data_IF_186270101861
#
_entry.id   IF_186270101861
#
_cell.length_a   1.000
_cell.length_b   1.000
_cell.length_c   1.000
_cell.angle_alpha   90.00
_cell.angle_beta   90.00
_cell.angle_gamma   90.00
#
_symmetry.space_group_name_H-M   'P 1'
#
loop_
_entity.id
_entity.type
_entity.pdbx_description
1 polymer ?
#
# COMPACT_ATOMS: atom_id res chain seq x y z
N UNK A 1 -18.26 16.07 19.11
CA UNK A 1 -17.85 16.14 17.43
C UNK A 1 -16.05 15.06 17.31
N UNK A 2 -16.82 13.72 16.39
CA UNK A 2 -15.12 13.60 16.09
C UNK A 2 -15.29 12.92 14.43
N UNK A 3 -15.62 13.73 13.54
CA UNK A 3 -14.81 13.89 12.38
C UNK A 3 -13.84 14.29 12.43
N UNK A 4 -12.56 13.45 12.53
CA UNK A 4 -11.38 13.32 12.23
C UNK A 4 -11.27 12.23 10.57
N UNK A 5 -11.31 13.42 9.70
CA UNK A 5 -11.25 12.39 8.07
C UNK A 5 -9.98 11.25 8.01
N UNK A 6 -10.97 9.95 8.04
CA UNK A 6 -9.94 9.08 8.19
C UNK A 6 -9.43 8.60 6.87
N UNK A 7 -8.08 9.60 6.54
CA UNK A 7 -7.13 8.98 5.24
C UNK A 7 -6.66 7.89 5.61
N UNK A 8 -6.76 7.01 4.21
CA UNK A 8 -5.88 5.76 3.81
C UNK A 8 -5.65 5.54 2.78
N UNK A 9 -4.60 5.11 1.96
CA UNK A 9 -4.12 4.31 0.64
C UNK A 9 -5.49 4.06 -0.13
N UNK A 10 -6.37 3.58 0.82
CA UNK A 10 -7.72 3.26 0.34
C UNK A 10 -9.01 4.29 0.57
N UNK A 11 -9.26 5.06 0.01
CA UNK A 11 -10.32 5.81 -0.48
C UNK A 11 -11.73 5.78 -0.33
N UNK A 12 -11.90 5.34 0.63
CA UNK A 12 -13.74 5.27 0.36
C UNK A 12 -14.47 6.31 0.12
N UNK A 13 -14.30 7.50 0.62
CA UNK A 13 -14.42 9.28 0.42
C UNK A 13 -14.82 8.81 -1.10
N UNK A 14 -13.20 9.02 -1.64
CA UNK A 14 -13.03 9.65 -2.76
C UNK A 14 -12.80 8.58 -3.92
N UNK A 15 -13.60 7.25 -3.77
CA UNK A 15 -13.63 6.08 -3.88
C UNK A 15 -12.28 5.78 -4.95
N UNK A 16 -11.17 5.96 -4.53
CA UNK A 16 -9.75 5.45 -5.22
C UNK A 16 -9.16 4.78 -4.12
N UNK A 17 -8.18 4.02 -4.87
CA UNK A 17 -6.94 3.63 -4.40
C UNK A 17 -5.64 4.08 -4.94
N UNK A 18 -4.72 4.12 -3.99
CA UNK A 18 -3.36 4.50 -4.04
C UNK A 18 -2.59 3.45 -4.23
N UNK A 19 -2.38 3.21 -5.78
CA UNK A 19 -0.84 2.15 -5.90
C UNK A 19 0.30 2.24 -5.20
N UNK A 20 1.18 1.54 -4.49
CA UNK A 20 2.14 2.71 -3.73
C UNK A 20 3.39 1.70 -4.11
N UNK A 21 3.86 2.56 -5.41
CA UNK A 21 5.25 1.63 -5.91
C UNK A 21 6.26 2.58 -4.73
N UNK A 22 7.39 1.63 -4.13
CA UNK A 22 8.51 1.82 -3.74
C UNK A 22 9.15 3.40 -4.44
N UNK A 23 9.81 4.19 -3.79
CA UNK A 23 11.02 5.24 -3.94
C UNK A 23 9.91 6.39 -5.51
N UNK A 24 8.60 6.13 -5.57
CA UNK A 24 7.67 6.61 -6.59
C UNK A 24 6.81 8.18 -5.38
N UNK A 25 7.44 8.72 -4.36
CA UNK A 25 6.95 9.85 -3.98
C UNK A 25 5.49 9.41 -3.56
N UNK A 26 5.56 8.21 -2.97
CA UNK A 26 4.27 7.68 -2.05
C UNK A 26 4.19 8.03 -1.02
N UNK A 27 5.09 8.52 -0.42
CA UNK A 27 5.31 9.02 0.72
C UNK A 27 4.39 10.76 1.11
N UNK A 28 4.62 11.15 -0.01
CA UNK A 28 4.02 12.41 -0.25
C UNK A 28 2.64 12.28 -0.99
N UNK A 29 1.46 11.35 -1.24
CA UNK A 29 0.47 10.60 -1.23
C UNK A 29 0.01 10.49 0.46
N UNK A 30 0.96 9.79 1.01
CA UNK A 30 0.56 9.78 2.37
C UNK A 30 0.12 10.46 3.08
N UNK A 31 0.86 11.49 2.66
CA UNK A 31 0.87 13.22 3.55
C UNK A 31 -0.96 13.69 3.15
N UNK A 32 -1.60 13.17 2.18
CA UNK A 32 -2.71 13.61 1.75
C UNK A 32 -3.70 12.66 2.29
N UNK A 33 -3.65 11.42 1.65
CA UNK A 33 -4.39 10.21 1.76
C UNK A 33 -4.48 9.54 2.80
N UNK A 34 -3.36 9.94 3.28
CA UNK A 34 -2.81 8.62 4.70
C UNK A 34 -1.99 7.66 4.96
N UNK A 35 -1.82 7.36 6.06
CA UNK A 35 -1.02 5.82 6.20
C UNK A 35 -1.56 4.72 5.76
N UNK A 36 -1.59 4.08 4.94
CA UNK A 36 -1.44 2.69 4.82
C UNK A 36 -1.51 1.53 6.24
N UNK A 37 -2.00 0.47 6.39
CA UNK A 37 -1.55 -0.14 7.69
C UNK A 37 -0.13 -1.53 6.96
N UNK A 38 -0.62 -1.60 5.96
CA UNK A 38 0.82 -2.47 5.00
C UNK A 38 0.67 -1.23 3.75
N UNK A 39 2.11 -0.86 3.71
CA UNK A 39 2.24 -0.27 2.21
C UNK A 39 2.77 -1.32 1.57
N UNK A 40 2.62 -0.79 -0.01
CA UNK A 40 3.44 -1.14 -1.76
C UNK A 40 2.47 -2.74 -1.76
N UNK A 41 1.58 -2.55 -1.99
CA UNK A 41 0.92 -4.18 -1.64
C UNK A 41 0.61 -3.77 -3.38
N UNK A 42 0.82 -5.03 -4.03
CA UNK A 42 0.04 -5.17 -5.31
C UNK A 42 -1.63 -5.37 -5.33
N UNK A 43 -1.89 -4.99 -6.77
CA UNK A 43 -3.73 -5.10 -7.00
C UNK A 43 -4.06 -6.17 -6.65
N UNK A 44 -3.16 -7.41 -6.61
CA UNK A 44 -4.43 -8.52 -6.16
C UNK A 44 -4.12 -8.31 -4.26
N UNK A 45 -3.18 -8.31 -3.95
CA UNK A 45 -3.05 -7.98 -2.50
C UNK A 45 -4.42 -6.92 -1.64
N UNK A 46 -4.22 -6.18 -2.76
CA UNK A 46 -5.52 -5.02 -2.50
C UNK A 46 -6.81 -5.85 -2.82
N UNK A 47 -6.93 -6.39 -3.61
CA UNK A 47 -8.25 -7.04 -3.98
C UNK A 47 -8.66 -8.25 -2.76
N UNK A 48 -7.93 -8.69 -2.25
CA UNK A 48 -7.79 -9.59 -1.12
C UNK A 48 -8.24 -8.90 0.26
N UNK A 49 -7.40 -8.61 0.31
CA UNK A 49 -8.04 -7.20 1.23
C UNK A 49 -9.08 -6.78 1.47
N UNK A 50 -9.94 -6.19 0.21
CA UNK A 50 -11.01 -5.37 0.06
C UNK A 50 -12.50 -6.58 0.12
N UNK A 51 -11.99 -7.65 -0.13
CA UNK A 51 -12.63 -8.94 -0.09
C UNK A 51 -12.77 -9.82 1.09
N UNK A 52 -11.68 -9.68 1.99
CA UNK A 52 -11.86 -10.41 3.19
C UNK A 52 -11.96 -9.60 4.12
N UNK A 53 -11.41 -8.13 4.40
CA UNK A 53 -11.40 -7.37 5.48
C UNK A 53 -12.77 -6.33 5.61
N UNK A 54 -12.94 -6.00 6.51
CA UNK A 54 -13.99 -4.89 6.73
C UNK A 54 -13.03 -3.45 6.21
N UNK A 55 -13.42 -3.14 5.02
CA UNK A 55 -12.82 -2.16 4.95
C UNK A 55 -13.88 -0.60 4.73
N UNK A 56 -15.40 -0.94 5.14
CA UNK A 56 -16.48 0.22 4.94
C UNK A 56 -16.09 1.16 6.46
N UNK A 57 -15.59 2.37 6.02
CA UNK A 57 -15.86 3.56 6.89
C UNK A 57 -14.46 3.46 7.67
N UNK A 58 -13.55 2.85 7.52
CA UNK A 58 -12.24 3.05 8.25
C UNK A 58 -11.42 2.00 9.10
N UNK A 59 -11.85 0.55 8.45
CA UNK A 59 -11.12 -0.45 8.36
C UNK A 59 -11.60 -0.85 10.43
N UNK A 60 -10.89 -2.05 10.77
CA UNK A 60 -11.12 -2.56 11.63
C UNK A 60 -11.04 -1.71 13.28
N UNK A 61 -10.68 -0.70 12.84
CA UNK A 61 -10.79 0.74 14.14
C UNK A 61 -12.09 0.61 14.79
N UNK A 62 -12.91 0.46 14.01
CA UNK A 62 -14.56 0.21 15.10
C UNK A 62 -14.56 -0.86 15.67
N UNK A 63 -14.40 -1.31 16.46
CA UNK A 63 -14.30 -3.02 17.07
C UNK A 63 -15.94 -3.72 17.07
N UNK A 64 -16.97 -2.61 17.30
CA UNK A 64 -18.08 -3.06 17.33
C UNK A 64 -19.01 -3.23 15.86
N UNK A 65 -18.38 -2.72 14.68
CA UNK A 65 -18.53 -2.27 13.44
C UNK A 65 -18.18 -3.53 13.16
N UNK A 66 -16.74 -3.71 13.29
CA UNK A 66 -15.94 -4.61 12.82
C UNK A 66 -16.13 -6.24 13.40
N UNK A 67 -17.12 -6.35 14.56
CA UNK A 67 -17.61 -7.67 14.84
C UNK A 67 -18.90 -8.05 14.20
N UNK A 68 -19.51 -6.82 13.74
CA UNK A 68 -21.30 -7.13 13.46
C UNK A 68 -20.86 -7.42 12.04
N UNK A 69 -19.32 -6.85 11.24
CA UNK A 69 -19.58 -7.30 10.02
C UNK A 69 -19.37 -8.66 9.66
N UNK A 70 -18.55 -9.63 10.68
CA UNK A 70 -18.33 -10.93 11.06
C UNK A 70 -19.89 -11.38 10.86
N UNK A 71 -20.87 -11.27 11.13
CA UNK A 71 -22.30 -11.54 11.40
C UNK A 71 -22.74 -11.58 9.34
N UNK A 72 -22.23 -10.55 8.60
CA UNK A 72 -22.60 -11.35 7.27
C UNK A 72 -21.88 -12.82 6.81
N UNK A 73 -22.45 -12.98 5.75
CA UNK A 73 -22.15 -14.07 5.31
C UNK A 73 -20.40 -14.06 4.70
N UNK A 74 -19.83 -15.14 3.85
CA UNK A 74 -18.19 -14.39 3.66
C UNK A 74 -19.12 -14.03 1.68
N UNK A 75 -19.62 -15.00 1.54
CA UNK A 75 -20.21 -14.65 -0.11
C UNK A 75 -20.46 -12.57 0.12
N UNK A 76 -21.39 -12.44 0.97
CA UNK A 76 -21.89 -11.17 1.09
C UNK A 76 -20.47 -10.05 1.39
N UNK A 77 -19.81 -10.48 1.84
CA UNK A 77 -18.06 -9.71 2.26
C UNK A 77 -17.34 -9.63 1.03
N UNK A 78 -17.16 -10.84 0.58
CA UNK A 78 -16.34 -11.08 -0.95
C UNK A 78 -16.77 -10.11 -1.95
N UNK A 79 -18.29 -10.32 -2.36
CA UNK A 79 -19.16 -9.63 -3.03
C UNK A 79 -18.73 -7.95 -3.35
N UNK A 80 -19.58 -7.94 -1.86
CA UNK A 80 -18.80 -6.07 -1.36
C UNK A 80 -17.98 -5.63 -1.69
N UNK A 81 -16.43 -6.29 -1.61
CA UNK A 81 -15.22 -6.01 -1.58
C UNK A 81 -15.09 -6.30 -2.88
N UNK A 82 -15.43 -6.80 -3.63
CA UNK A 82 -15.16 -7.00 -5.15
C UNK A 82 -15.61 -5.71 -6.03
N UNK A 83 -17.12 -5.19 -5.44
CA UNK A 83 -17.51 -4.57 -6.07
C UNK A 83 -16.94 -3.13 -5.61
N UNK A 84 -16.50 -2.93 -4.83
CA UNK A 84 -15.78 -1.65 -4.51
C UNK A 84 -14.25 -1.46 -5.16
N UNK A 85 -13.55 -2.93 -4.89
CA UNK A 85 -12.12 -2.82 -6.00
C UNK A 85 -12.80 -2.62 -7.64
N UNK A 86 -13.20 -3.20 -7.83
CA UNK A 86 -13.78 -3.26 -9.30
C UNK A 86 -14.28 -1.57 -9.98
N UNK A 87 -14.89 -0.70 -8.72
CA UNK A 87 -15.48 0.60 -9.51
C UNK A 87 -14.42 1.21 -8.88
N UNK A 88 -13.57 0.96 -7.46
CA UNK A 88 -12.63 2.02 -7.27
C UNK A 88 -11.81 2.86 -8.44
N UNK A 89 -11.29 4.36 -8.32
CA UNK A 89 -10.06 4.86 -9.39
C UNK A 89 -8.83 4.33 -8.50
N UNK A 90 -7.99 3.29 -9.71
CA UNK A 90 -6.37 3.19 -9.15
C UNK A 90 -6.01 3.57 -9.94
N UNK A 91 -4.45 4.32 -8.74
CA UNK A 91 -3.24 4.81 -9.50
C UNK A 91 -2.65 5.19 -8.83
N UNK A 92 -1.45 5.44 -9.51
CA UNK A 92 -0.30 5.14 -9.24
C UNK A 92 0.70 6.12 -9.47
N UNK A 93 2.26 6.49 -8.94
CA UNK A 93 3.22 6.87 -9.42
C UNK A 93 3.92 6.46 -9.93
N UNK A 94 4.96 6.36 -11.35
CA UNK A 94 6.01 6.41 -11.67
C UNK A 94 7.14 6.95 -11.46
N UNK A 95 8.89 6.91 -11.48
CA UNK A 95 9.73 7.62 -11.43
C UNK A 95 10.65 6.71 -12.57
N UNK A 96 11.24 7.85 -13.25
CA UNK A 96 12.48 7.63 -13.94
C UNK A 96 13.13 6.03 -13.33
N UNK A 97 13.90 4.75 -14.07
CA UNK A 97 13.77 3.54 -13.51
C UNK A 97 15.47 3.61 -12.89
N UNK A 98 16.20 4.88 -13.52
CA UNK A 98 17.73 4.93 -13.12
C UNK A 98 17.66 6.14 -11.96
N UNK A 99 16.72 6.93 -11.97
CA UNK A 99 16.72 7.30 -10.38
C UNK A 99 15.72 7.27 -9.55
N UNK A 100 15.30 5.85 -9.90
CA UNK A 100 14.72 5.36 -8.73
C UNK A 100 15.18 4.34 -8.07
N UNK A 101 16.45 3.69 -9.00
CA UNK A 101 17.58 2.59 -8.58
C UNK A 101 18.79 3.18 -7.65
N UNK A 102 19.03 4.53 -7.97
CA UNK A 102 19.67 5.32 -7.42
C UNK A 102 18.82 5.67 -5.55
N UNK A 103 17.91 6.05 -6.29
CA UNK A 103 16.93 6.35 -4.89
C UNK A 103 17.05 5.38 -3.68
N UNK A 104 17.13 4.07 -4.80
CA UNK A 104 16.63 2.84 -3.67
C UNK A 104 18.12 2.60 -2.74
N UNK A 105 19.26 2.64 -3.86
CA UNK A 105 20.48 2.03 -2.93
C UNK A 105 20.82 3.08 -2.03
N UNK A 106 20.87 4.75 -2.03
CA UNK A 106 21.09 5.55 -0.94
C UNK A 106 19.83 5.50 -0.03
N UNK A 107 19.32 4.98 -0.01
CA UNK A 107 17.66 5.02 1.57
C UNK A 107 18.57 4.35 2.48
N UNK A 108 18.12 5.17 3.42
CA UNK A 108 18.77 5.17 5.05
C UNK A 108 17.44 4.05 5.76
N UNK A 109 16.58 3.50 4.58
CA UNK A 109 15.25 2.87 5.60
C UNK A 109 15.48 1.40 5.76
N UNK A 110 15.71 0.63 6.83
CA UNK A 110 15.82 -0.91 6.39
C UNK A 110 17.40 -0.72 6.26
N UNK A 111 17.80 -2.10 5.40
CA UNK A 111 18.94 -2.91 4.95
C UNK A 111 19.91 -1.27 4.14
N UNK A 112 20.73 -1.17 4.52
CA UNK A 112 21.63 -0.04 3.72
C UNK A 112 22.68 -0.76 2.88
N UNK A 113 21.88 -1.00 1.64
CA UNK A 113 22.76 -1.35 0.95
C UNK A 113 23.89 -1.19 0.57
N UNK A 114 24.22 0.56 0.49
CA UNK A 114 25.52 0.62 0.40
C UNK A 114 26.62 -0.17 1.02
N UNK A 115 26.39 -0.15 2.26
CA UNK A 115 27.41 -0.60 3.29
C UNK A 115 27.37 -1.68 3.41
N UNK A 116 26.61 -2.98 2.62
CA UNK A 116 27.02 -4.17 2.04
C UNK A 116 27.20 -4.50 0.75
N UNK A 117 27.25 -3.61 -0.45
CA UNK A 117 27.87 -3.79 -1.62
C UNK A 117 28.28 -2.51 -2.77
N UNK A 118 29.05 -2.36 -3.55
CA UNK A 118 28.72 -1.47 -4.35
C UNK A 118 27.64 -1.23 -5.33
N UNK A 119 27.23 0.06 -5.68
CA UNK A 119 26.48 0.50 -6.78
C UNK A 119 25.90 -0.53 -7.89
N UNK A 120 27.32 -1.00 -8.50
CA UNK A 120 27.23 -1.92 -9.91
C UNK A 120 26.90 -3.08 -9.25
N UNK A 121 27.39 -3.50 -8.37
CA UNK A 121 26.52 -4.90 -7.59
C UNK A 121 25.17 -5.00 -7.45
N UNK A 122 25.10 -4.21 -7.01
CA UNK A 122 23.14 -3.87 -6.55
C UNK A 122 22.45 -3.53 -8.06
N UNK A 123 23.28 -2.98 -8.75
CA UNK A 123 22.52 -2.49 -10.37
C UNK A 123 22.26 -3.75 -10.65
N UNK A 124 23.06 -4.88 -10.64
CA UNK A 124 23.04 -5.98 -11.12
C UNK A 124 22.00 -7.34 -10.62
N UNK A 125 22.50 -7.10 -9.38
CA UNK A 125 21.87 -7.64 -8.24
C UNK A 125 19.96 -7.14 -8.59
N UNK A 126 19.43 -5.83 -8.52
CA UNK A 126 17.98 -5.66 -8.98
C UNK A 126 17.63 -5.81 -10.12
N UNK A 127 18.54 -6.14 -11.31
CA UNK A 127 18.20 -6.63 -12.42
C UNK A 127 17.46 -7.68 -12.48
N UNK A 128 18.08 -8.86 -11.59
CA UNK A 128 17.27 -10.16 -11.22
C UNK A 128 16.43 -9.91 -10.35
N UNK A 129 16.16 -8.80 -9.92
CA UNK A 129 15.22 -8.75 -8.20
C UNK A 129 14.25 -7.91 -9.02
N UNK A 130 12.94 -8.38 -8.94
CA UNK A 130 11.47 -7.80 -9.77
C UNK A 130 10.66 -7.72 -7.75
N UNK A 131 11.77 -7.80 -6.74
CA UNK A 131 11.31 -7.92 -5.64
C UNK A 131 11.15 -6.63 -4.50
N UNK A 132 11.61 -5.69 -5.35
CA UNK A 132 11.03 -4.41 -4.58
C UNK A 132 9.94 -4.39 -4.33
N UNK A 133 8.76 -4.99 -4.52
CA UNK A 133 7.48 -4.44 -4.12
C UNK A 133 7.22 -5.68 -2.78
N UNK A 134 7.85 -6.80 -3.11
CA UNK A 134 8.30 -7.97 -2.55
C UNK A 134 8.47 -8.36 -1.00
N UNK A 135 10.09 -7.44 -0.66
CA UNK A 135 10.29 -7.34 0.05
C UNK A 135 10.50 -5.73 0.57
N UNK A 136 9.51 -5.01 1.06
CA UNK A 136 9.43 -3.79 0.91
C UNK A 136 9.73 -3.50 2.52
N UNK A 137 11.15 -2.82 2.66
CA UNK A 137 11.32 -2.29 4.22
C UNK A 137 10.61 -1.52 4.92
N UNK A 138 10.28 -2.37 6.07
CA UNK A 138 9.04 -1.65 6.98
C UNK A 138 9.73 -0.44 7.29
N UNK A 139 9.16 0.86 6.76
CA UNK A 139 9.26 2.23 7.57
C UNK A 139 8.94 2.62 8.77
N UNK A 140 10.29 2.25 9.88
CA UNK A 140 9.87 2.69 10.77
C UNK A 140 9.48 4.56 11.34
N UNK A 141 8.64 4.69 11.85
CA UNK A 141 8.75 5.95 11.88
C UNK A 141 8.10 5.86 13.97
#
# INVERSE_FOLDING_TARGET
MYNARRRQMISHEHKCISVEVPKTGSTSVRGILGKAWKPHLNLWQIKTQMETNWTRYGGRKNRILASLYLLRSEERRKEIGRKQFDTYFKFGFVRNPWDRVVSLYERTEALQLRNEMSFEEFVDWIEYSSATCIHSSPHRY
#
